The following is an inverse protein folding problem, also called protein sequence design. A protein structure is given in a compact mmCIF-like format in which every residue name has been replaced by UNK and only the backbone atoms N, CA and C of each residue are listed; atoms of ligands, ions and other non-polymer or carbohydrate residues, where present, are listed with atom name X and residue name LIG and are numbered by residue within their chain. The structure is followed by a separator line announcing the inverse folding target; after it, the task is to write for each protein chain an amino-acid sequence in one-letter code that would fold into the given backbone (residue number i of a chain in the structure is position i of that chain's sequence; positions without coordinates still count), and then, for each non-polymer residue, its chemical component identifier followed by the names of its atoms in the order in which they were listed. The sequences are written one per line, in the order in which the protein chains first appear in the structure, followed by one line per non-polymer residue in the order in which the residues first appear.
data_IF_623419694575
#
_entry.id   IF_623419694575
#
_cell.length_a   1.000
_cell.length_b   1.000
_cell.length_c   1.000
_cell.angle_alpha   90.00
_cell.angle_beta   90.00
_cell.angle_gamma   90.00
#
_symmetry.space_group_name_H-M   'P 1'
#
loop_
_entity.id
_entity.type
_entity.pdbx_description
1 polymer ?
#
# COMPACT_ATOMS: atom_id res chain seq x y z
N UNK A 1 10.22 23.24 -19.68
CA UNK A 1 8.97 24.65 -19.41
C UNK A 1 8.42 23.43 -18.58
N UNK A 2 7.35 23.85 -17.42
CA UNK A 2 6.35 23.50 -16.61
C UNK A 2 5.70 23.40 -17.32
N UNK A 3 4.48 22.29 -17.53
CA UNK A 3 3.40 21.93 -17.99
C UNK A 3 2.67 21.67 -16.43
N UNK A 4 1.40 22.92 -16.45
CA UNK A 4 0.25 22.80 -15.15
C UNK A 4 -1.12 21.84 -15.95
N UNK A 5 -1.14 20.43 -15.61
CA UNK A 5 -2.13 19.80 -15.71
C UNK A 5 -2.72 19.85 -14.08
N UNK A 6 -4.69 19.99 -14.45
CA UNK A 6 -5.39 19.69 -13.87
C UNK A 6 -5.89 18.64 -13.25
N UNK A 7 -5.88 18.02 -11.88
CA UNK A 7 -6.60 16.88 -11.91
C UNK A 7 -7.43 16.75 -11.98
N UNK A 8 -8.38 17.34 -12.40
CA UNK A 8 -10.25 17.43 -13.14
C UNK A 8 -10.02 17.05 -14.40
N UNK A 9 -8.61 17.31 -15.42
CA UNK A 9 -8.60 17.19 -16.90
C UNK A 9 -8.10 15.89 -16.36
N UNK A 10 -7.85 14.93 -16.21
CA UNK A 10 -7.42 13.77 -16.32
C UNK A 10 -8.60 12.84 -16.33
N UNK A 11 -8.40 11.39 -16.70
CA UNK A 11 -9.73 10.48 -16.59
C UNK A 11 -8.96 9.83 -15.34
N UNK A 12 -10.32 9.48 -14.43
CA UNK A 12 -9.78 9.03 -13.61
C UNK A 12 -10.48 7.64 -13.13
N UNK A 13 -9.90 6.43 -12.77
CA UNK A 13 -10.49 5.30 -12.87
C UNK A 13 -10.06 4.28 -11.54
N UNK A 14 -11.38 4.13 -11.36
CA UNK A 14 -11.53 3.51 -10.12
C UNK A 14 -11.45 1.66 -10.49
N UNK A 15 -10.15 0.73 -9.60
CA UNK A 15 -10.01 -0.09 -9.70
C UNK A 15 -10.23 -1.14 -9.00
N UNK A 16 -11.02 -2.21 -8.93
CA UNK A 16 -11.58 -3.03 -7.96
C UNK A 16 -11.56 -4.55 -8.50
N UNK A 17 -11.87 -5.47 -7.57
CA UNK A 17 -11.70 -6.54 -8.11
C UNK A 17 -12.71 -7.47 -7.00
N UNK A 18 -12.52 -7.56 -5.54
CA UNK A 18 -12.98 -8.84 -5.01
C UNK A 18 -13.81 -8.17 -3.44
N UNK A 19 -12.85 -6.67 -3.23
CA UNK A 19 -13.03 -5.87 -1.85
C UNK A 19 -15.06 -5.44 -1.96
N UNK A 20 -15.52 -6.25 -0.56
CA UNK A 20 -16.83 -6.17 -0.37
C UNK A 20 -17.32 -4.46 0.09
N UNK A 21 -16.19 -3.52 0.03
CA UNK A 21 -16.46 -1.94 0.11
C UNK A 21 -16.66 -1.32 -1.16
N UNK A 22 -16.24 -1.47 -2.18
CA UNK A 22 -15.81 -1.54 -2.92
C UNK A 22 -17.36 -0.84 -3.56
N UNK A 23 -18.19 -1.14 -3.79
CA UNK A 23 -19.47 -0.59 -4.38
C UNK A 23 -19.88 0.66 -3.98
N UNK A 24 -19.46 0.51 -2.40
CA UNK A 24 -19.91 1.82 -1.70
C UNK A 24 -18.57 3.14 -1.61
N UNK A 25 -17.61 2.38 -2.00
CA UNK A 25 -16.88 3.41 -2.29
C UNK A 25 -16.84 4.25 -3.70
N UNK A 26 -17.17 3.45 -4.66
CA UNK A 26 -17.30 3.69 -5.78
C UNK A 26 -18.53 5.30 -5.89
N UNK A 27 -19.74 4.50 -5.29
CA UNK A 27 -20.96 5.46 -5.26
C UNK A 27 -20.15 6.81 -4.52
N UNK A 28 -19.45 6.59 -3.46
CA UNK A 28 -18.59 7.78 -2.82
C UNK A 28 -17.89 8.64 -3.71
N UNK A 29 -16.51 7.94 -4.41
CA UNK A 29 -16.06 8.31 -5.84
C UNK A 29 -17.16 9.52 -6.79
N UNK A 30 -17.50 8.53 -7.36
CA UNK A 30 -18.97 8.96 -8.30
C UNK A 30 -19.83 10.24 -7.88
N UNK A 31 -19.99 10.88 -6.51
CA UNK A 31 -20.54 11.36 -6.26
C UNK A 31 -19.59 13.00 -6.74
N UNK A 32 -18.89 12.75 -6.34
CA UNK A 32 -17.30 14.23 -6.98
C UNK A 32 -16.68 13.96 -7.74
N UNK A 33 -16.61 12.93 -8.51
CA UNK A 33 -16.20 12.69 -9.90
C UNK A 33 -16.68 12.16 -10.88
N UNK A 34 -17.63 12.67 -11.20
CA UNK A 34 -19.34 11.99 -12.03
C UNK A 34 -18.37 11.40 -13.58
N UNK A 35 -16.93 12.15 -13.80
CA UNK A 35 -16.60 11.14 -15.28
C UNK A 35 -15.61 9.91 -14.56
N UNK A 36 -15.29 9.86 -13.55
CA UNK A 36 -14.83 8.28 -13.42
C UNK A 36 -15.34 7.12 -13.72
N UNK A 37 -14.66 6.42 -14.03
CA UNK A 37 -14.66 5.22 -14.79
C UNK A 37 -14.27 4.02 -14.18
N UNK A 38 -15.39 2.77 -13.99
CA UNK A 38 -14.57 1.67 -13.23
C UNK A 38 -14.43 0.67 -13.77
N UNK A 39 -13.22 0.07 -13.41
CA UNK A 39 -12.29 -1.23 -13.94
C UNK A 39 -12.86 -2.35 -13.01
N UNK A 40 -13.30 -3.62 -13.25
CA UNK A 40 -13.72 -4.81 -12.18
C UNK A 40 -13.57 -5.79 -12.54
N UNK A 41 -13.43 -7.06 -11.91
CA UNK A 41 -13.46 -8.01 -11.59
C UNK A 41 -11.72 -8.89 -12.64
N UNK A 42 -10.91 -7.64 -12.76
CA UNK A 42 -9.98 -7.79 -13.50
C UNK A 42 -8.83 -9.08 -13.13
N UNK A 43 -8.38 -10.07 -12.75
CA UNK A 43 -7.38 -10.84 -12.39
C UNK A 43 -5.96 -10.26 -12.81
N UNK A 44 -5.27 -10.66 -11.36
CA UNK A 44 -3.71 -10.20 -11.96
C UNK A 44 -3.38 -8.91 -12.02
N UNK A 45 -2.20 -8.30 -10.65
CA UNK A 45 -2.34 -6.80 -10.49
C UNK A 45 -1.66 -5.80 -11.44
N UNK A 46 -0.75 -6.32 -12.54
CA UNK A 46 -0.05 -5.75 -13.84
C UNK A 46 -1.42 -6.12 -15.18
N UNK A 47 -2.25 -7.22 -15.13
CA UNK A 47 -2.98 -6.85 -16.04
C UNK A 47 -4.23 -6.19 -15.72
N UNK A 48 -4.69 -5.45 -14.24
CA UNK A 48 -5.71 -5.02 -13.91
C UNK A 48 -5.48 -3.37 -14.02
N UNK A 49 -3.95 -3.23 -14.12
CA UNK A 49 -3.50 -1.83 -14.35
C UNK A 49 -3.73 -1.38 -15.71
N UNK A 50 -3.31 -2.69 -16.43
CA UNK A 50 -3.08 -2.67 -18.16
C UNK A 50 -4.55 -2.15 -18.37
N UNK A 51 -5.98 -2.93 -17.96
CA UNK A 51 -7.37 -2.44 -18.37
C UNK A 51 -7.68 -0.90 -17.74
N UNK A 52 -6.89 -1.10 -16.38
CA UNK A 52 -7.26 0.68 -15.97
C UNK A 52 -6.41 1.90 -17.66
N UNK A 53 -5.09 1.55 -17.89
CA UNK A 53 -4.98 2.47 -19.06
C UNK A 53 -5.47 2.29 -20.26
N UNK A 54 -6.25 1.25 -20.52
CA UNK A 54 -6.80 0.92 -21.77
C UNK A 54 -8.21 1.80 -21.94
N UNK A 55 -8.86 1.92 -20.12
CA UNK A 55 -9.57 2.70 -20.10
C UNK A 55 -10.08 4.12 -19.94
N UNK A 56 -8.64 4.46 -20.37
CA UNK A 56 -8.53 5.98 -19.74
C UNK A 56 -8.04 6.59 -21.64
N UNK A 57 -8.59 7.47 -21.93
CA UNK A 57 -8.27 8.03 -22.89
C UNK A 57 -7.32 9.15 -22.97
N UNK A 58 -7.08 9.90 -21.30
CA UNK A 58 -5.65 10.55 -21.76
C UNK A 58 -4.32 9.44 -21.21
N UNK A 59 -3.43 9.76 -21.43
CA UNK A 59 -2.06 9.58 -21.51
C UNK A 59 -1.73 9.25 -19.96
N UNK A 60 -2.16 10.56 -19.04
CA UNK A 60 -2.22 10.45 -17.65
C UNK A 60 -3.39 10.51 -17.26
N UNK A 61 -3.01 9.18 -15.87
CA UNK A 61 -4.95 9.07 -15.36
C UNK A 61 -4.32 8.78 -14.14
N UNK A 62 -5.79 9.22 -13.50
CA UNK A 62 -5.25 8.95 -12.03
C UNK A 62 -6.46 7.22 -11.72
N UNK A 63 -5.89 6.67 -10.81
CA UNK A 63 -5.94 5.21 -10.25
C UNK A 63 -6.13 5.68 -8.67
N UNK A 64 -7.21 5.08 -8.14
CA UNK A 64 -8.40 4.43 -7.24
C UNK A 64 -8.44 2.97 -6.62
N UNK A 65 -7.72 2.60 -5.84
CA UNK A 65 -8.02 1.11 -5.29
C UNK A 65 -9.70 0.80 -4.81
N UNK A 66 -9.66 -0.35 -4.86
CA UNK A 66 -11.40 -0.28 -4.31
C UNK A 66 -11.89 -0.73 -3.03
N UNK A 67 -10.22 -0.24 -2.08
CA UNK A 67 -10.62 -0.09 -0.46
C UNK A 67 -10.62 1.05 -0.35
N UNK A 68 -10.48 2.81 -1.20
CA UNK A 68 -9.69 3.43 -1.13
C UNK A 68 -10.94 4.86 -1.31
N UNK A 69 -10.62 5.66 -0.17
CA UNK A 69 -11.77 6.57 0.12
C UNK A 69 -10.75 8.03 -0.85
N UNK A 70 -10.51 8.70 -1.47
CA UNK A 70 -10.12 9.80 -1.82
C UNK A 70 -10.71 11.09 -0.88
N UNK A 71 -9.78 11.98 -0.76
CA UNK A 71 -9.90 13.20 -0.21
C UNK A 71 -10.57 14.24 -1.55
N UNK A 72 -11.71 14.16 -1.77
CA UNK A 72 -12.20 15.70 -2.53
C UNK A 72 -11.24 16.48 -3.44
N UNK A 73 -10.61 17.00 -1.85
CA UNK A 73 -9.69 18.32 -2.41
C UNK A 73 -8.65 18.34 -2.83
N UNK A 74 -8.24 16.71 -3.28
CA UNK A 74 -7.25 16.14 -4.33
C UNK A 74 -7.61 16.40 -5.49
N UNK A 75 -8.68 16.36 -6.16
CA UNK A 75 -9.68 16.97 -7.55
C UNK A 75 -9.10 17.79 -8.15
N UNK A 76 -8.94 19.27 -6.57
CA UNK A 76 -8.99 20.62 -6.82
C UNK A 76 -7.33 21.26 -7.09
N UNK A 77 -6.30 19.89 -7.18
CA UNK A 77 -5.02 19.79 -7.22
C UNK A 77 -4.39 20.17 -8.52
N UNK A 78 -3.03 20.40 -8.68
CA UNK A 78 -2.57 20.59 -10.47
C UNK A 78 -1.06 20.13 -10.00
N UNK A 79 -0.50 19.23 -10.94
CA UNK A 79 0.53 18.87 -11.19
C UNK A 79 1.61 19.39 -12.20
N UNK A 80 2.38 20.02 -11.80
CA UNK A 80 3.53 21.07 -12.01
C UNK A 80 4.74 19.68 -12.96
N UNK A 81 4.00 19.13 -13.97
CA UNK A 81 4.98 18.33 -15.26
C UNK A 81 6.30 19.10 -15.91
N UNK A 82 7.20 18.76 -15.82
CA UNK A 82 8.46 19.11 -16.68
C UNK A 82 9.05 17.55 -17.50
N UNK A 83 10.12 17.76 -18.24
CA UNK A 83 11.10 16.92 -18.90
C UNK A 83 11.62 15.53 -17.72
N UNK A 84 11.68 15.70 -15.93
CA UNK A 84 12.05 14.74 -15.35
C UNK A 84 11.29 13.45 -15.06
N UNK A 85 9.94 14.27 -14.65
CA UNK A 85 8.79 13.56 -14.13
C UNK A 85 7.31 13.44 -14.84
N UNK A 86 7.50 13.68 -16.29
CA UNK A 86 6.56 14.08 -17.44
C UNK A 86 5.63 12.27 -17.47
N UNK A 87 6.50 10.84 -17.56
CA UNK A 87 6.98 10.00 -17.62
C UNK A 87 6.88 9.00 -16.25
N UNK A 88 6.60 9.93 -15.20
CA UNK A 88 6.96 9.23 -13.90
C UNK A 88 5.61 8.92 -13.24
N UNK A 89 5.24 7.77 -12.70
CA UNK A 89 4.05 7.67 -12.16
C UNK A 89 4.49 8.31 -10.15
N UNK A 90 3.20 8.61 -9.79
CA UNK A 90 3.17 9.19 -8.71
C UNK A 90 2.24 8.45 -8.32
N UNK A 91 2.88 8.16 -6.37
CA UNK A 91 2.39 7.63 -5.46
C UNK A 91 2.39 8.18 -4.18
N UNK A 92 0.95 8.87 -4.14
CA UNK A 92 0.88 9.42 -3.02
C UNK A 92 0.11 8.75 -1.30
N UNK A 93 0.42 8.56 -0.65
CA UNK A 93 0.29 8.34 0.55
C UNK A 93 -1.14 8.05 1.02
N UNK A 94 -1.75 6.81 1.70
CA UNK A 94 -3.27 6.93 1.83
C UNK A 94 -3.18 6.65 3.89
N UNK A 95 -3.73 7.18 4.77
CA UNK A 95 -3.84 6.76 5.44
C UNK A 95 -4.79 4.96 5.78
N UNK A 96 -4.06 4.37 6.30
CA UNK A 96 -4.84 3.15 6.41
C UNK A 96 -5.89 2.84 7.67
N UNK A 97 -7.05 2.58 7.53
CA UNK A 97 -7.89 2.62 8.52
C UNK A 97 -7.75 1.64 9.57
N UNK A 98 -6.87 0.85 9.39
CA UNK A 98 -6.75 -0.23 10.61
C UNK A 98 -6.29 -0.41 11.39
N UNK A 99 -4.67 0.24 11.00
CA UNK A 99 -3.65 0.88 11.78
C UNK A 99 -3.00 1.94 12.10
N UNK A 100 -3.71 2.51 11.08
CA UNK A 100 -3.56 4.33 11.38
C UNK A 100 -2.02 4.90 10.23
N UNK A 101 -1.46 3.68 9.98
CA UNK A 101 0.38 4.37 9.06
C UNK A 101 -0.41 5.00 7.99
N UNK A 102 0.13 5.63 7.69
CA UNK A 102 0.64 6.72 6.41
C UNK A 102 1.56 6.88 5.63
N UNK A 103 1.45 5.59 4.60
CA UNK A 103 2.56 4.87 2.95
C UNK A 103 1.80 4.68 1.82
N UNK A 104 2.70 4.34 0.87
CA UNK A 104 2.18 3.36 -0.10
C UNK A 104 1.21 2.57 -0.19
N UNK A 105 0.74 2.15 0.79
CA UNK A 105 -0.23 1.13 0.83
C UNK A 105 -1.67 1.55 0.56
N UNK A 106 -2.19 1.13 -0.38
CA UNK A 106 -3.51 1.94 -0.71
C UNK A 106 -3.44 2.82 -1.26
N UNK A 107 -2.19 3.85 -0.98
CA UNK A 107 -2.62 5.04 -1.73
C UNK A 107 -2.90 5.43 -3.35
N UNK A 108 -3.71 6.52 -3.54
CA UNK A 108 -4.01 7.04 -4.62
C UNK A 108 -2.53 7.45 -5.51
N UNK A 109 -2.78 7.21 -7.01
CA UNK A 109 -2.00 7.39 -8.25
C UNK A 109 -2.18 7.56 -9.28
N UNK A 110 -1.10 8.29 -9.69
CA UNK A 110 -1.03 8.98 -11.23
C UNK A 110 -0.11 8.10 -12.25
N UNK A 111 -0.64 7.44 -13.00
CA UNK A 111 0.41 6.46 -14.20
C UNK A 111 0.19 7.13 -15.58
N UNK A 112 0.92 6.84 -15.92
CA UNK A 112 1.01 7.00 -17.35
C UNK A 112 0.72 6.00 -18.41
N UNK A 113 0.16 5.55 -19.66
CA UNK A 113 -0.65 4.37 -20.16
C UNK A 113 0.93 4.06 -20.68
N UNK A 114 1.76 4.84 -21.16
CA UNK A 114 3.19 4.52 -21.95
C UNK A 114 3.88 3.45 -20.74
N UNK A 115 3.74 3.91 -18.79
CA UNK A 115 4.43 3.14 -18.45
C UNK A 115 3.74 1.92 -18.08
N UNK A 116 2.58 2.10 -17.88
CA UNK A 116 1.80 1.01 -17.94
C UNK A 116 1.72 -0.14 -19.09
N UNK A 117 2.17 0.38 -20.21
CA UNK A 117 1.78 -1.01 -20.98
C UNK A 117 3.28 -1.52 -20.80
N UNK A 118 4.54 -0.62 -20.99
CA UNK A 118 5.84 -1.02 -20.60
C UNK A 118 6.14 -2.17 -19.56
N UNK A 119 5.23 -1.70 -18.16
CA UNK A 119 5.66 -2.44 -17.21
C UNK A 119 5.66 -4.07 -17.00
N UNK A 120 6.75 -4.75 -16.82
CA UNK A 120 6.37 -5.92 -16.70
C UNK A 120 6.19 -6.67 -14.96
N UNK A 121 5.87 -6.35 -14.30
CA UNK A 121 5.69 -7.06 -12.65
C UNK A 121 4.63 -8.24 -12.46
N UNK A 122 4.49 -8.21 -11.06
CA UNK A 122 4.23 -9.54 -10.60
C UNK A 122 3.57 -11.05 -11.72
N UNK A 123 2.33 -10.91 -12.12
CA UNK A 123 2.09 -12.06 -12.85
C UNK A 123 3.05 -12.12 -14.72
N UNK A 124 3.35 -10.67 -14.86
CA UNK A 124 3.86 -10.87 -15.81
C UNK A 124 5.66 -10.22 -15.93
N UNK A 125 6.06 -10.33 -14.29
CA UNK A 125 7.56 -10.36 -14.07
C UNK A 125 8.40 -11.15 -15.26
N UNK A 126 9.95 -10.47 -15.19
CA UNK A 126 10.70 -11.47 -16.36
C UNK A 126 11.77 -12.45 -14.98
N UNK A 127 11.30 -12.17 -13.79
CA UNK A 127 11.84 -13.38 -12.71
C UNK A 127 12.64 -12.01 -12.19
N UNK A 128 13.09 -11.11 -12.13
CA UNK A 128 13.48 -10.05 -10.84
C UNK A 128 12.98 -9.69 -10.13
N UNK A 129 13.59 -9.65 -9.34
CA UNK A 129 12.91 -10.13 -7.61
C UNK A 129 12.21 -8.61 -7.44
N UNK A 130 13.22 -7.36 -7.87
CA UNK A 130 12.31 -6.06 -7.55
C UNK A 130 10.80 -6.40 -8.24
N UNK A 131 10.91 -6.76 -9.56
CA UNK A 131 9.50 -6.53 -10.31
C UNK A 131 8.20 -7.61 -9.69
N UNK A 132 8.86 -9.00 -9.26
CA UNK A 132 8.29 -10.02 -8.99
C UNK A 132 6.90 -9.68 -7.64
N UNK A 133 6.61 -8.90 -7.24
CA UNK A 133 5.56 -8.37 -6.06
C UNK A 133 5.37 -7.36 -6.03
N UNK A 134 6.14 -6.22 -6.21
CA UNK A 134 6.07 -4.70 -6.30
C UNK A 134 6.23 -4.01 -7.69
N UNK A 135 5.49 -3.01 -7.82
CA UNK A 135 5.84 -1.82 -8.71
C UNK A 135 6.86 -0.90 -8.58
N UNK A 136 7.57 -0.29 -7.27
CA UNK A 136 7.77 0.74 -6.94
C UNK A 136 9.59 0.89 -6.84
N UNK A 137 9.89 0.02 -7.34
CA UNK A 137 11.44 -0.04 -7.69
C UNK A 137 12.26 0.43 -8.65
N UNK A 138 11.08 0.72 -9.70
CA UNK A 138 11.50 1.88 -11.14
C UNK A 138 12.12 3.17 -10.80
N UNK A 139 12.89 3.86 -11.13
CA UNK A 139 13.29 4.98 -11.07
C UNK A 139 12.15 5.97 -11.74
N UNK A 140 11.35 5.71 -12.25
CA UNK A 140 10.27 6.63 -12.53
C UNK A 140 9.04 6.80 -11.91
N UNK A 141 9.19 5.54 -10.65
CA UNK A 141 8.13 6.16 -9.63
C UNK A 141 8.48 6.61 -8.21
N UNK A 142 7.80 7.26 -8.28
CA UNK A 142 7.84 8.76 -7.28
C UNK A 142 7.17 8.16 -6.44
N UNK A 143 7.34 8.11 -5.01
CA UNK A 143 6.40 7.81 -3.78
C UNK A 143 6.81 9.35 -2.96
N UNK A 144 5.01 10.10 -3.06
CA UNK A 144 4.68 11.35 -2.99
C UNK A 144 4.66 11.11 -1.25
N UNK A 145 4.84 12.77 -0.79
CA UNK A 145 4.76 13.09 0.65
C UNK A 145 3.41 12.96 1.09
N UNK A 146 2.57 13.70 0.48
CA UNK A 146 1.46 14.03 0.93
C UNK A 146 0.50 13.21 1.14
N UNK A 147 -0.41 13.27 1.72
CA UNK A 147 -1.73 11.99 2.40
C UNK A 147 -2.98 12.40 2.27
N UNK A 148 -3.45 11.82 1.00
CA UNK A 148 -4.54 12.28 0.43
C UNK A 148 -5.82 11.04 -0.29
N UNK A 149 -5.94 10.31 0.94
CA UNK A 149 -6.92 8.99 1.10
C UNK A 149 -7.05 8.46 2.37
N UNK A 150 -8.24 7.95 1.98
CA UNK A 150 -7.68 6.77 3.53
C UNK A 150 -8.27 5.42 2.86
N UNK A 151 -7.37 4.18 3.50
CA UNK A 151 -7.72 3.32 2.57
C UNK A 151 -8.18 2.47 3.62
N UNK A 152 -9.41 1.09 3.49
CA UNK A 152 -9.60 0.59 4.35
C UNK A 152 -9.68 -1.31 3.81
N UNK A 153 -8.75 -1.47 4.11
CA UNK A 153 -8.62 -2.87 3.29
C UNK A 153 -9.18 -4.42 4.52
N UNK A 154 -10.54 -3.69 4.76
CA UNK A 154 -11.10 -4.81 6.01
C UNK A 154 -12.78 -4.70 5.82
N UNK A 155 -13.09 -4.94 4.56
CA UNK A 155 -14.13 -5.14 4.21
C UNK A 155 -14.89 -6.45 4.94
N UNK A 156 -14.29 -7.24 4.88
CA UNK A 156 -14.52 -9.11 4.97
C UNK A 156 -13.29 -9.05 5.99
N UNK A 157 -13.25 -10.46 6.87
CA UNK A 157 -12.11 -11.08 7.51
C UNK A 157 -11.15 -11.30 6.42
N UNK A 158 -11.15 -12.03 5.81
CA UNK A 158 -10.20 -12.36 4.34
C UNK A 158 -9.90 -11.48 3.63
N UNK A 159 -10.72 -10.21 3.74
CA UNK A 159 -10.16 -9.16 2.88
C UNK A 159 -8.79 -8.50 3.98
N UNK A 160 -9.32 -8.64 5.01
CA UNK A 160 -8.41 -7.83 6.06
C UNK A 160 -7.27 -8.23 6.34
N UNK A 161 -7.15 -10.10 6.52
CA UNK A 161 -6.02 -10.81 6.68
C UNK A 161 -5.23 -10.71 5.37
N UNK A 162 -5.24 -10.57 3.99
CA UNK A 162 -5.27 -10.57 2.90
C UNK A 162 -3.99 -9.41 2.91
N UNK A 163 -4.27 -7.94 3.30
CA UNK A 163 -3.51 -7.17 3.30
C UNK A 163 -3.02 -6.70 4.43
N UNK A 164 -3.35 -7.58 5.12
CA UNK A 164 -1.86 -7.66 6.41
C UNK A 164 -1.04 -8.65 6.00
N UNK A 165 -1.36 -9.88 5.41
CA UNK A 165 -0.63 -11.09 5.28
C UNK A 165 0.26 -10.52 3.90
N UNK A 166 -0.21 -9.77 2.93
CA UNK A 166 0.74 -9.24 1.77
C UNK A 166 1.81 -8.47 2.08
N UNK A 167 1.31 -7.08 2.99
CA UNK A 167 2.15 -6.17 3.65
C UNK A 167 2.97 -6.90 4.88
N UNK A 168 2.88 -7.94 5.38
CA UNK A 168 4.18 -8.75 6.47
C UNK A 168 5.06 -9.29 5.43
N UNK A 169 4.53 -9.85 4.34
CA UNK A 169 5.45 -10.30 3.32
C UNK A 169 6.91 -9.17 2.73
N UNK A 170 5.93 -7.96 2.26
CA UNK A 170 6.71 -7.01 1.78
C UNK A 170 7.25 -6.12 2.22
N UNK A 171 6.68 -5.96 3.48
CA UNK A 171 8.14 -5.22 4.69
C UNK A 171 9.25 -6.20 5.06
N UNK A 172 9.19 -7.37 4.77
CA UNK A 172 10.00 -8.67 5.17
C UNK A 172 11.12 -8.66 3.98
N UNK A 173 11.50 -8.23 2.70
CA UNK A 173 11.78 -8.28 1.84
C UNK A 173 12.66 -6.93 1.50
N UNK A 174 13.75 -7.18 1.46
CA UNK A 174 15.36 -6.11 0.94
C UNK A 174 15.20 -5.98 -0.58
N UNK A 175 14.48 -5.05 -1.40
CA UNK A 175 13.85 -4.90 -2.44
C UNK A 175 13.61 -5.75 -3.37
N UNK A 176 11.83 -6.59 -2.97
CA UNK A 176 11.70 -7.50 -3.01
C UNK A 176 12.66 -8.88 -2.76
N UNK A 177 13.91 -8.99 -2.47
CA UNK A 177 14.20 -10.03 -2.13
C UNK A 177 14.44 -10.25 -0.44
N UNK A 178 14.21 -11.96 -0.61
CA UNK A 178 13.61 -12.39 0.72
C UNK A 178 15.29 -12.33 1.33
N UNK A 179 15.60 -12.01 2.59
CA UNK A 179 16.88 -12.26 3.36
C UNK A 179 16.27 -13.44 4.39
N UNK A 180 17.62 -13.75 4.83
CA UNK A 180 17.63 -14.56 6.06
C UNK A 180 17.22 -13.93 7.30
N UNK A 181 16.61 -14.44 8.46
CA UNK A 181 16.44 -14.22 9.49
C UNK A 181 17.69 -13.01 10.28
N UNK A 182 18.94 -13.50 9.89
CA UNK A 182 20.64 -13.44 10.89
C UNK A 182 20.42 -12.28 10.00
N UNK A 183 20.33 -11.96 9.02
CA UNK A 183 20.74 -10.57 7.87
C UNK A 183 19.59 -9.46 8.47
N UNK A 184 18.08 -9.73 8.43
CA UNK A 184 16.68 -9.33 8.33
C UNK A 184 17.32 -7.61 9.39
N UNK A 185 17.38 -7.75 10.48
CA UNK A 185 17.94 -6.57 10.48
C UNK A 185 18.89 -4.95 10.12
N UNK A 186 19.78 -5.93 9.33
CA UNK A 186 20.89 -5.30 8.65
C UNK A 186 20.13 -4.43 7.29
N UNK A 187 19.77 -5.74 6.53
CA UNK A 187 18.91 -5.74 5.36
C UNK A 187 18.01 -4.99 5.14
N UNK A 188 17.34 -4.85 6.11
CA UNK A 188 15.85 -4.40 5.44
C UNK A 188 15.73 -3.19 6.45
N UNK A 189 15.29 -2.20 5.49
CA UNK A 189 15.33 -0.65 5.95
C UNK A 189 14.24 -0.39 7.02
N UNK A 190 14.95 0.35 8.08
CA UNK A 190 14.82 0.57 9.30
C UNK A 190 12.35 1.22 9.16
N UNK A 191 11.99 1.62 8.14
CA UNK A 191 10.67 1.76 8.19
C UNK A 191 10.07 1.17 7.54
N UNK A 192 10.67 -0.22 6.92
CA UNK A 192 9.74 -1.15 6.82
C UNK A 192 9.53 -2.05 8.12
N UNK A 193 10.72 -1.84 8.59
CA UNK A 193 10.66 -2.61 10.34
C UNK A 193 9.62 -2.43 10.97
N UNK A 194 9.60 -0.94 11.11
CA UNK A 194 8.56 -0.13 11.74
C UNK A 194 7.39 -0.11 11.40
N UNK A 195 6.57 -0.75 10.03
CA UNK A 195 5.99 -0.41 9.40
C UNK A 195 4.93 -2.00 10.09
N UNK A 196 5.86 -3.15 10.03
CA UNK A 196 5.96 -4.34 9.79
C UNK A 196 5.66 -4.43 11.32
N UNK A 197 5.97 -4.05 12.38
CA UNK A 197 5.89 -4.12 14.28
C UNK A 197 4.85 -3.25 14.05
N UNK A 198 4.07 -2.20 12.95
CA UNK A 198 2.64 -1.33 13.63
C UNK A 198 1.63 -2.89 13.12
N UNK A 199 1.47 -3.08 11.83
CA UNK A 199 0.81 -4.51 11.39
C UNK A 199 0.34 -4.97 12.18
N UNK A 200 1.44 -5.88 12.81
CA UNK A 200 1.61 -6.85 13.82
C UNK A 200 0.97 -6.26 14.85
N UNK A 201 0.83 -5.37 15.68
CA UNK A 201 0.08 -4.60 17.01
C UNK A 201 -1.33 -4.10 16.79
N UNK A 202 -1.54 -3.15 15.84
CA UNK A 202 -2.46 -2.28 15.95
C UNK A 202 -3.61 -2.80 14.96
N UNK A 203 -4.74 -2.80 15.11
CA UNK A 203 -5.85 -2.73 14.43
C UNK A 203 -7.25 -3.20 15.49
N UNK A 204 -7.24 -4.20 16.64
CA UNK A 204 -8.21 -4.23 17.62
C UNK A 204 -9.28 -3.50 17.41
N UNK A 205 -8.96 -2.72 17.22
CA UNK A 205 -9.99 -1.69 17.78
C UNK A 205 -11.62 -1.46 16.25
N UNK A 206 -10.95 -1.57 15.19
CA UNK A 206 -11.84 -1.69 14.19
C UNK A 206 -12.31 -3.54 13.65
N UNK A 207 -13.52 -3.15 13.09
CA UNK A 207 -13.72 -4.67 12.24
C UNK A 207 -12.97 -5.24 11.68
N UNK A 208 -12.60 -6.67 11.92
CA UNK A 208 -12.01 -7.26 11.12
C UNK A 208 -10.40 -6.88 11.20
N UNK A 209 -9.86 -5.89 11.86
CA UNK A 209 -8.37 -5.51 12.18
C UNK A 209 -7.52 -6.35 12.74
N UNK A 210 -8.42 -7.91 13.40
CA UNK A 210 -7.42 -8.51 14.37
C UNK A 210 -7.34 -9.62 13.30
N UNK A 211 -8.04 -10.01 12.11
CA UNK A 211 -7.77 -10.67 10.94
C UNK A 211 -6.23 -9.92 10.11
N UNK A 212 -6.16 -8.66 10.15
CA UNK A 212 -5.80 -8.19 9.46
C UNK A 212 -3.93 -8.65 10.34
N UNK A 213 -3.86 -7.84 11.59
CA UNK A 213 -2.96 -8.50 12.41
C UNK A 213 -2.23 -9.71 12.58
N UNK A 214 -3.21 -10.55 12.24
CA UNK A 214 -3.00 -12.49 12.02
C UNK A 214 -2.00 -12.26 10.88
N UNK A 215 -2.41 -11.55 9.79
CA UNK A 215 -1.82 -11.91 8.47
C UNK A 215 -0.99 -11.78 8.22
N UNK A 216 -0.65 -10.21 8.94
CA UNK A 216 0.80 -9.38 8.71
C UNK A 216 2.05 -10.77 9.42
N UNK A 217 1.53 -10.94 10.87
CA UNK A 217 2.07 -11.65 11.09
C UNK A 217 2.63 -12.83 10.60
N UNK A 218 1.60 -13.67 10.09
CA UNK A 218 1.59 -15.06 9.06
C UNK A 218 2.14 -14.73 8.33
N UNK A 219 2.22 -13.56 7.19
CA UNK A 219 3.42 -13.62 6.63
C UNK A 219 4.36 -13.41 6.36
N UNK A 220 4.97 -12.83 7.85
CA UNK A 220 6.40 -12.30 7.66
C UNK A 220 6.93 -13.66 8.66
N UNK A 221 6.11 -14.15 8.84
CA UNK A 221 6.12 -15.66 9.58
C UNK A 221 7.25 -16.48 8.68
N UNK A 222 6.13 -16.82 7.30
CA UNK A 222 6.37 -17.49 6.22
C UNK A 222 7.47 -17.23 5.59
N UNK A 223 6.99 -15.84 5.36
CA UNK A 223 8.51 -15.52 4.54
C UNK A 223 9.62 -15.40 5.32
N UNK A 224 10.02 -15.11 6.73
CA UNK A 224 11.22 -15.49 7.35
C UNK A 224 11.57 -16.23 7.86
N UNK A 225 10.79 -17.83 7.74
CA UNK A 225 11.02 -19.01 8.87
C UNK A 225 10.20 -20.31 8.20
N UNK A 226 9.21 -19.93 6.90
CA UNK A 226 9.01 -21.26 6.22
C UNK A 226 10.27 -21.27 4.60
N UNK A 227 10.96 -22.03 4.68
CA UNK A 227 12.07 -22.01 3.51
C UNK A 227 11.45 -22.66 2.58
N UNK A 228 10.64 -24.03 2.64
CA UNK A 228 9.46 -24.49 1.45
C UNK A 228 8.99 -23.74 0.83
N UNK A 229 8.13 -22.75 1.55
CA UNK A 229 7.55 -21.61 0.90
C UNK A 229 7.93 -20.65 -0.12
N UNK A 230 7.64 -20.64 -1.66
CA UNK A 230 7.91 -19.23 -2.59
C UNK A 230 7.09 -18.03 -1.91
N UNK A 231 8.22 -16.85 -1.58
CA UNK A 231 6.95 -16.12 -1.31
C UNK A 231 6.77 -15.20 -2.21
N UNK A 232 6.67 -15.15 -3.44
CA UNK A 232 6.47 -14.71 -4.61
C UNK A 232 4.62 -14.96 -4.98
N UNK A 233 4.16 -16.01 -4.50
CA UNK A 233 2.92 -16.83 -3.99
C UNK A 233 2.03 -15.48 -3.68
N UNK A 234 2.54 -14.36 -2.70
CA UNK A 234 1.66 -13.48 -2.34
C UNK A 234 0.89 -12.46 -3.30
N UNK A 235 1.46 -12.92 -4.78
CA UNK A 235 0.77 -11.42 -5.82
C UNK A 235 -0.47 -12.42 -6.33
N UNK A 236 -0.57 -14.10 -5.95
CA UNK A 236 -1.74 -14.58 -6.70
C UNK A 236 -2.96 -14.90 -5.78
N UNK A 237 -4.22 -14.56 -6.16
CA UNK A 237 -5.20 -13.98 -5.32
C UNK A 237 -6.02 -15.36 -4.74
N UNK A 238 -5.56 -16.59 -5.35
CA UNK A 238 -6.14 -18.10 -6.02
C UNK A 238 -5.21 -19.32 -4.62
N UNK A 239 -3.81 -18.30 -4.58
CA UNK A 239 -2.99 -19.08 -3.76
C UNK A 239 -3.15 -18.71 -1.95
N UNK A 240 -3.46 -16.94 -2.62
CA UNK A 240 -3.79 -16.65 -0.98
C UNK A 240 -4.99 -16.95 -0.52
N UNK A 241 -6.51 -17.48 -1.44
CA UNK A 241 -7.57 -18.05 -1.10
C UNK A 241 -7.05 -19.28 -0.09
N UNK A 242 -5.98 -19.47 -1.02
CA UNK A 242 -5.69 -21.44 0.11
C UNK A 242 -5.41 -21.18 1.58
N UNK A 243 -4.04 -20.34 1.47
CA UNK A 243 -3.25 -19.74 2.38
C UNK A 243 -4.30 -19.24 3.77
N UNK A 244 -5.49 -18.25 3.25
CA UNK A 244 -6.47 -17.82 3.99
C UNK A 244 -7.07 -19.44 4.61
N UNK A 245 -7.92 -20.37 3.62
CA UNK A 245 -8.67 -21.14 4.10
C UNK A 245 -8.37 -22.62 5.48
N UNK A 246 -6.73 -22.33 4.85
CA UNK A 246 -5.80 -23.50 5.61
C UNK A 246 -5.63 -22.28 7.11
N UNK A 247 -5.95 -21.31 7.54
CA UNK A 247 -5.86 -20.34 8.25
C UNK A 247 -7.03 -20.19 9.16
N UNK A 248 -8.19 -20.67 8.90
CA UNK A 248 -9.62 -20.32 9.36
C UNK A 248 -9.51 -21.01 10.53
N UNK A 249 -8.71 -21.71 10.82
CA UNK A 249 -8.47 -22.83 12.13
C UNK A 249 -8.05 -21.89 13.15
N UNK A 250 -7.03 -20.46 12.66
CA UNK A 250 -6.59 -20.18 13.47
C UNK A 250 -7.10 -18.73 14.34
N UNK A 251 -6.74 -18.68 16.05
CA UNK A 251 -7.37 -18.03 16.59
C UNK A 251 -6.14 -17.16 16.85
N UNK A 252 -6.63 -16.36 18.51
CA UNK A 252 -5.60 -15.49 19.14
C UNK A 252 -4.16 -15.87 19.46
N UNK A 253 -4.46 -17.46 20.12
CA UNK A 253 -3.07 -18.49 19.79
C UNK A 253 -2.38 -18.43 18.98
N UNK A 254 -2.68 -19.07 17.93
CA UNK A 254 -1.75 -19.18 16.57
C UNK A 254 -1.28 -17.97 16.16
N UNK A 255 -1.80 -16.89 16.38
CA UNK A 255 -1.37 -15.37 16.10
C UNK A 255 -0.07 -15.23 16.96
N UNK A 256 -0.63 -15.40 18.48
CA UNK A 256 0.34 -15.15 19.21
C UNK A 256 1.91 -15.88 19.21
N UNK A 257 1.61 -16.82 18.59
CA UNK A 257 3.04 -17.58 18.03
C UNK A 257 3.58 -17.26 17.54
N UNK A 258 2.93 -16.83 16.13
CA UNK A 258 3.89 -16.10 15.07
C UNK A 258 4.86 -14.54 15.83
N UNK A 259 3.87 -14.24 16.27
CA UNK A 259 4.59 -12.62 16.84
C UNK A 259 5.64 -12.92 18.12
N UNK A 260 5.52 -13.82 18.54
CA UNK A 260 6.47 -14.29 19.35
C UNK A 260 7.90 -14.82 18.73
N UNK A 261 7.85 -15.63 17.68
CA UNK A 261 8.76 -16.32 16.34
C UNK A 261 9.56 -14.84 16.49
N UNK A 262 8.32 -13.53 15.28
CA UNK A 262 9.22 -12.48 14.99
C UNK A 262 10.14 -11.69 15.96
N UNK A 263 9.68 -11.69 17.31
CA UNK A 263 10.11 -11.22 18.01
C UNK A 263 11.50 -11.47 18.98
N UNK A 264 11.39 -12.83 18.84
CA UNK A 264 13.03 -13.50 19.32
C UNK A 264 13.45 -13.75 17.97
N UNK A 265 12.92 -14.13 16.71
CA UNK A 265 14.40 -14.52 15.89
C UNK A 265 14.77 -13.04 14.81
N UNK A 266 13.45 -12.11 15.19
CA UNK A 266 14.23 -11.16 14.23
C UNK A 266 14.06 -9.14 14.81
N UNK A 267 14.10 -9.53 16.45
CA UNK A 267 14.46 -8.57 17.31
C UNK A 267 13.17 -7.19 16.75
N UNK A 268 11.73 -7.90 16.40
CA UNK A 268 10.93 -6.62 16.27
C UNK A 268 9.94 -6.79 17.42
N UNK A 269 10.19 -5.37 17.94
CA UNK A 269 8.97 -5.45 19.45
C UNK A 269 7.55 -5.70 18.94
N UNK A 270 7.30 -6.44 18.54
CA UNK A 270 5.36 -6.90 18.08
C UNK A 270 4.75 -6.80 19.93
N UNK A 271 3.87 -6.04 20.02
CA UNK A 271 3.29 -5.87 20.87
C UNK A 271 1.44 -5.86 20.56
N UNK A 272 0.99 -7.37 21.66
CA UNK A 272 -0.39 -6.90 20.76
C UNK A 272 -1.31 -6.43 21.69
N UNK A 273 -1.50 -4.87 20.95
CA UNK A 273 -2.86 -4.13 21.76
C UNK A 273 -4.39 -4.71 21.59
N UNK A 274 -4.80 -4.37 22.36
CA UNK A 274 -6.02 -3.96 22.84
C UNK A 274 -7.03 -3.27 21.65
N UNK A 275 -8.58 -3.45 22.07
CA UNK A 275 -9.38 -2.26 21.17
C UNK A 275 -8.64 -1.05 22.28
N UNK A 276 -8.80 -0.43 22.86
CA UNK A 276 -8.52 0.51 23.77
C UNK A 276 -7.07 0.97 23.53
N UNK A 277 -6.21 0.39 23.40
CA UNK A 277 -4.69 0.17 23.15
C UNK A 277 -4.86 1.04 21.60
N UNK A 278 -5.24 -0.09 21.06
CA UNK A 278 -5.16 0.40 19.41
C UNK A 278 -5.50 1.79 19.25
N UNK A 279 -6.54 2.29 19.47
CA UNK A 279 -7.31 3.55 19.37
C UNK A 279 -6.82 4.54 20.04
N UNK A 280 -6.07 4.27 21.15
CA UNK A 280 -5.68 5.14 21.71
C UNK A 280 -4.07 5.39 20.78
N UNK A 281 -3.19 4.48 20.52
CA UNK A 281 -2.58 4.64 19.58
C UNK A 281 -2.81 5.32 18.68
N UNK A 282 -3.51 4.57 17.61
CA UNK A 282 -4.20 5.53 16.61
C UNK A 282 -4.66 6.90 16.41
N UNK A 283 -4.97 7.29 17.36
CA UNK A 283 -5.02 9.00 17.88
C UNK A 283 -3.85 9.82 18.45
N UNK A 284 -2.84 9.16 18.49
CA UNK A 284 -1.61 10.03 19.22
C UNK A 284 -0.60 9.85 18.29
N UNK A 285 -0.51 9.51 16.98
CA UNK A 285 0.20 9.16 15.81
C UNK A 285 0.25 10.82 15.54
N UNK A 286 1.48 10.98 15.14
CA UNK A 286 1.72 12.44 14.28
C UNK A 286 0.86 12.71 13.20
N UNK A 287 0.01 13.81 12.94
CA UNK A 287 -1.06 13.64 11.82
C UNK A 287 0.44 14.23 10.83
N UNK A 288 -0.68 13.84 9.76
CA UNK A 288 0.27 14.54 8.72
C UNK A 288 -0.47 15.69 7.80
N UNK A 289 0.39 16.86 7.43
CA UNK A 289 -0.54 17.79 6.59
C UNK A 289 0.39 17.98 5.53
N UNK A 290 -0.67 18.08 4.72
CA UNK A 290 -0.04 17.76 3.45
C UNK A 290 0.26 19.60 2.74
N UNK A 291 1.73 19.06 2.22
CA UNK A 291 2.99 20.17 2.01
C UNK A 291 2.46 20.88 0.70
N UNK A 292 2.31 19.94 -0.60
CA UNK A 292 2.35 20.16 -1.85
C UNK A 292 2.36 18.82 -2.62
N UNK A 293 1.33 18.91 -3.30
CA UNK A 293 1.03 17.35 -4.00
C UNK A 293 2.25 16.87 -5.00
N UNK A 294 3.20 17.45 -5.69
CA UNK A 294 4.48 17.12 -6.27
C UNK A 294 5.53 17.22 -5.58
N UNK A 295 5.38 17.29 -3.64
CA UNK A 295 6.57 16.66 -3.14
C UNK A 295 6.94 15.12 -2.86
N UNK A 296 8.11 14.68 -3.02
CA UNK A 296 8.42 13.27 -3.09
C UNK A 296 9.05 13.02 -2.00
N UNK A 297 8.98 11.87 -2.00
CA UNK A 297 9.12 11.75 -0.37
C UNK A 297 10.21 11.65 0.26
N UNK A 298 11.86 11.52 -0.58
CA UNK A 298 13.12 11.51 -0.64
C UNK A 298 13.40 13.35 -0.31
N UNK A 299 12.58 14.41 -0.81
CA UNK A 299 13.03 15.94 -0.82
C UNK A 299 12.50 16.17 0.33
N UNK A 300 11.19 16.01 1.49
CA UNK A 300 10.89 16.49 2.32
C UNK A 300 11.84 16.85 3.45
N UNK A 301 13.09 16.30 3.23
CA UNK A 301 13.64 16.64 4.51
C UNK A 301 14.15 17.92 4.34
N UNK A 302 14.51 18.35 2.98
CA UNK A 302 15.01 19.91 2.50
C UNK A 302 13.89 20.67 2.33
N UNK A 303 12.90 20.36 2.23
CA UNK A 303 11.51 21.08 2.64
C UNK A 303 11.79 21.68 4.14
N UNK A 304 11.72 20.63 5.06
CA UNK A 304 11.60 20.98 6.58
C UNK A 304 12.91 21.90 6.83
N UNK A 305 14.11 21.25 6.69
CA UNK A 305 15.04 21.97 7.08
C UNK A 305 15.18 23.80 6.71
N UNK A 306 14.62 23.90 5.06
CA UNK A 306 14.56 24.96 4.77
C UNK A 306 13.88 25.81 6.00
N UNK A 307 12.39 25.36 5.56
CA UNK A 307 11.49 26.44 6.85
C UNK A 307 12.13 26.43 7.86
N UNK A 308 12.92 25.55 8.90
CA UNK A 308 13.50 25.75 10.10
C UNK A 308 14.53 27.16 10.15
N UNK A 309 15.13 26.73 8.84
CA UNK A 309 15.88 28.23 8.99
C UNK A 309 15.48 29.31 8.86
N UNK A 310 14.23 29.93 8.14
CA UNK A 310 13.39 31.14 8.31
C UNK A 310 12.81 31.45 9.45
N UNK A 311 12.78 30.44 10.98
CA UNK A 311 12.24 30.73 11.91
C UNK A 311 13.31 31.46 12.81
N UNK A 312 14.71 31.68 12.58
CA UNK A 312 15.62 32.23 13.14
C UNK A 312 17.00 32.90 12.39
#
# INVERSE_FOLDING_TARGET
MSNLVDISDLDVIFLSYKETNADSNWSYVRSFVPWAKRVHGIEGSDAAHKAAAAASETERFILIDGDNQPNPEFFNQQLRLNDENSECVFRWRAKNHINGLCYGNGGLSSWTKTFVNNMRTHEASDGNTETAVEFCYFQSYWAMHDVWSITSPNGSPQQAWQAGFREGVKLCLDRGRRVNPEEFEKATWLGNRTNLVIWCSIGADVEYGKYAMLGARQGAYKTMFDDDWDYTEVRDFDKLENIWNDSLEYGDKESETFARMLRKRLNLDIVTFNAEQSKWFKNHQRTYQNIDIMLPERDVGNVIRSAARQLW
#
